data_IF_813908814892
#
_entry.id   IF_813908814892
#
_cell.length_a   1.000
_cell.length_b   1.000
_cell.length_c   1.000
_cell.angle_alpha   90.00
_cell.angle_beta   90.00
_cell.angle_gamma   90.00
#
_symmetry.space_group_name_H-M   'P 1'
#
loop_
_entity.id
_entity.type
_entity.pdbx_description
1 polymer ?
#
# COMPACT_ATOMS: atom_id res chain seq x y z
N UNK A 1 -6.87 -2.13 -7.46
CA UNK A 1 -6.34 -3.16 -8.11
C UNK A 1 -4.91 -3.91 -7.12
N UNK A 2 -4.31 -2.81 -6.49
CA UNK A 2 -2.99 -3.05 -5.17
C UNK A 2 -3.63 -2.30 -4.19
N UNK A 3 -4.74 -2.05 -3.54
CA UNK A 3 -5.18 -1.60 -2.58
C UNK A 3 -4.14 -2.50 -1.07
N UNK A 4 -4.02 -3.80 -1.03
CA UNK A 4 -3.97 -4.78 -0.19
C UNK A 4 -2.18 -4.70 0.00
N UNK A 5 -1.62 -4.74 -0.91
CA UNK A 5 0.10 -4.28 -0.91
C UNK A 5 0.60 -2.78 -0.71
N UNK A 6 -0.59 -1.81 -0.95
CA UNK A 6 -0.14 -0.81 -0.54
C UNK A 6 -0.05 -0.35 0.96
N UNK A 7 -0.40 -1.00 2.01
CA UNK A 7 -0.02 -0.99 3.36
C UNK A 7 1.53 -1.12 3.72
N UNK A 8 2.35 -2.25 3.74
CA UNK A 8 3.03 -2.45 3.50
C UNK A 8 4.21 -1.86 2.48
N UNK A 9 3.73 -1.63 1.22
CA UNK A 9 4.59 -0.55 0.34
C UNK A 9 4.85 0.82 1.33
N UNK A 10 3.75 1.41 1.60
CA UNK A 10 3.59 2.71 2.74
C UNK A 10 4.87 2.63 3.90
N UNK A 11 4.53 1.74 4.49
CA UNK A 11 5.59 1.30 5.98
C UNK A 11 6.73 1.38 5.38
N UNK A 12 7.29 0.53 4.60
CA UNK A 12 8.50 0.73 3.86
C UNK A 12 9.23 1.78 3.46
N UNK A 13 8.42 2.82 2.81
CA UNK A 13 8.65 3.53 2.56
C UNK A 13 8.80 5.01 3.59
N UNK A 14 8.13 4.84 4.65
CA UNK A 14 8.21 5.36 5.62
C UNK A 14 9.79 5.35 6.66
N UNK A 15 9.79 3.74 6.60
CA UNK A 15 11.00 3.39 7.91
C UNK A 15 12.19 3.97 6.41
N UNK A 16 12.00 4.23 5.02
CA UNK A 16 13.67 4.44 4.50
C UNK A 16 13.76 6.01 4.57
N UNK A 17 12.07 6.65 4.04
CA UNK A 17 12.55 8.17 4.30
C UNK A 17 12.93 8.49 5.90
N UNK A 18 12.38 8.11 6.80
CA UNK A 18 13.11 8.00 8.27
C UNK A 18 14.59 7.58 8.46
N UNK A 19 14.52 6.77 7.67
CA UNK A 19 15.97 6.25 7.98
C UNK A 19 16.30 5.24 8.96
N UNK A 20 15.36 4.60 8.99
CA UNK A 20 15.05 3.46 9.97
C UNK A 20 14.95 2.03 9.38
N UNK A 21 14.78 2.07 7.98
CA UNK A 21 14.81 0.81 7.02
C UNK A 21 15.79 0.05 7.28
N UNK A 22 15.79 -1.11 8.21
CA UNK A 22 16.95 -2.23 8.25
C UNK A 22 16.31 -3.25 7.87
N UNK A 23 17.39 -4.73 7.35
CA UNK A 23 16.69 -5.95 7.19
C UNK A 23 15.51 -6.63 8.15
N UNK A 24 16.08 -6.25 9.49
CA UNK A 24 14.61 -6.10 10.55
C UNK A 24 13.86 -5.88 10.04
N UNK A 25 13.12 -4.46 9.99
CA UNK A 25 12.59 -3.51 10.28
C UNK A 25 11.47 -4.33 9.00
N UNK A 26 12.10 -4.34 7.74
CA UNK A 26 11.61 -4.77 6.80
C UNK A 26 10.92 -6.31 6.96
N UNK A 27 11.53 -7.04 7.73
CA UNK A 27 10.41 -8.34 7.77
C UNK A 27 9.13 -8.15 8.65
N UNK A 28 9.51 -6.73 9.93
CA UNK A 28 8.44 -6.83 10.85
C UNK A 28 6.93 -6.16 9.91
N UNK A 29 7.25 -5.14 8.48
CA UNK A 29 6.27 -4.92 7.58
C UNK A 29 6.21 -5.73 6.71
N UNK A 30 6.20 -7.50 6.61
CA UNK A 30 5.56 -8.57 6.34
C UNK A 30 4.72 -8.71 6.79
N UNK A 31 3.50 -8.18 6.59
CA UNK A 31 2.26 -8.19 7.14
C UNK A 31 1.53 -9.54 6.52
N UNK A 32 1.50 -10.53 6.87
CA UNK A 32 0.88 -11.87 5.94
C UNK A 32 -0.38 -11.54 5.67
N UNK A 33 -1.23 -10.81 6.31
CA UNK A 33 -2.87 -10.11 6.66
C UNK A 33 -2.73 -9.57 5.13
N UNK A 34 -2.04 -8.52 4.60
CA UNK A 34 -2.37 -7.67 3.76
C UNK A 34 -2.05 -8.55 2.57
N UNK A 35 -0.82 -9.17 2.61
CA UNK A 35 -0.29 -9.90 1.57
C UNK A 35 -1.59 -10.59 1.00
N UNK A 36 -2.12 -11.44 1.78
CA UNK A 36 -3.30 -12.14 1.92
C UNK A 36 -4.56 -11.30 1.01
N UNK A 37 -4.82 -10.34 1.75
CA UNK A 37 -5.73 -9.29 1.18
C UNK A 37 -5.34 -9.22 -0.43
N UNK A 38 -4.18 -8.86 -0.50
CA UNK A 38 -3.60 -8.01 -2.14
C UNK A 38 -4.00 -9.57 -2.80
N UNK A 39 -3.72 -10.91 -2.24
CA UNK A 39 -3.99 -12.01 -3.14
C UNK A 39 -5.59 -12.33 -4.01
N UNK A 40 -6.35 -12.66 -2.66
CA UNK A 40 -7.87 -12.62 -2.51
C UNK A 40 -8.06 -11.40 -3.53
N UNK A 41 -8.19 -10.15 -3.72
CA UNK A 41 -8.36 -9.18 -4.50
C UNK A 41 -7.99 -9.76 -5.89
N UNK A 42 -6.65 -9.79 -6.33
CA UNK A 42 -6.07 -10.37 -7.31
C UNK A 42 -7.18 -11.33 -8.13
N UNK A 43 -6.85 -12.34 -7.32
CA UNK A 43 -7.80 -13.69 -7.16
C UNK A 43 -8.83 -13.58 -7.91
N UNK A 44 -9.98 -12.85 -7.13
CA UNK A 44 -11.48 -11.96 -7.25
C UNK A 44 -11.78 -11.59 -8.69
N UNK A 45 -10.44 -10.94 -8.99
CA UNK A 45 -10.46 -10.00 -10.48
C UNK A 45 -9.60 -11.13 -12.01
N UNK A 46 -9.44 -11.97 -11.30
CA UNK A 46 -9.45 -12.79 -12.25
C UNK A 46 -7.67 -12.98 -12.89
N UNK A 47 -6.68 -12.35 -12.02
CA UNK A 47 -5.56 -11.86 -12.36
C UNK A 47 -4.74 -13.21 -11.12
N UNK A 48 -4.12 -14.38 -11.58
CA UNK A 48 -3.64 -15.26 -10.76
C UNK A 48 -2.22 -14.62 -10.38
N UNK A 49 -2.08 -14.57 -9.23
CA UNK A 49 -0.50 -14.06 -8.91
C UNK A 49 0.48 -15.19 -8.41
N UNK A 50 1.70 -15.72 -8.59
CA UNK A 50 2.36 -16.65 -7.73
C UNK A 50 3.34 -15.69 -7.42
N UNK A 51 3.31 -16.75 -5.26
CA UNK A 51 3.73 -16.20 -4.25
C UNK A 51 5.49 -16.01 -4.25
N UNK A 52 5.78 -17.02 -5.18
CA UNK A 52 7.55 -17.06 -4.56
C UNK A 52 7.62 -17.43 -6.49
N UNK A 53 8.80 -17.12 -6.86
CA UNK A 53 9.08 -17.13 -8.52
C UNK A 53 8.54 -16.20 -9.44
N UNK A 54 8.80 -16.86 -10.53
CA UNK A 54 7.90 -16.09 -11.68
C UNK A 54 6.84 -16.62 -12.36
N UNK A 55 6.23 -15.45 -12.71
CA UNK A 55 4.60 -15.72 -12.91
C UNK A 55 4.50 -16.95 -14.07
N UNK A 56 2.80 -17.71 -13.68
CA UNK A 56 2.74 -18.58 -14.44
C UNK A 56 2.03 -17.71 -15.33
N UNK A 57 1.62 -18.51 -16.65
CA UNK A 57 1.15 -18.28 -17.58
C UNK A 57 -0.18 -16.88 -17.96
N UNK A 58 0.40 -15.83 -18.03
CA UNK A 58 -1.36 -14.60 -17.65
C UNK A 58 -0.98 -14.56 -16.30
N UNK A 59 -0.32 -14.19 -15.53
CA UNK A 59 -0.46 -14.09 -14.02
C UNK A 59 0.55 -12.82 -13.72
N UNK A 60 0.64 -12.59 -12.69
CA UNK A 60 1.50 -11.85 -12.22
C UNK A 60 2.52 -12.11 -11.22
N UNK A 61 4.14 -12.35 -11.16
CA UNK A 61 4.80 -12.31 -9.86
C UNK A 61 4.09 -11.18 -8.92
N UNK A 62 4.39 -12.12 -7.33
CA UNK A 62 4.22 -11.28 -6.39
C UNK A 62 5.18 -10.15 -6.07
N UNK A 63 6.77 -10.18 -6.61
CA UNK A 63 7.48 -9.14 -7.07
C UNK A 63 6.87 -7.86 -7.73
N UNK A 64 6.55 -7.83 -8.57
CA UNK A 64 6.12 -7.14 -9.84
C UNK A 64 5.13 -6.16 -9.49
N UNK A 65 3.91 -7.33 -8.42
CA UNK A 65 2.72 -6.70 -7.11
C UNK A 65 2.96 -5.84 -6.81
N UNK A 66 4.18 -5.94 -5.87
CA UNK A 66 4.99 -5.29 -4.75
C UNK A 66 5.61 -3.80 -5.32
N UNK A 67 6.42 -3.89 -6.62
CA UNK A 67 6.86 -3.17 -7.35
C UNK A 67 5.72 -1.96 -7.96
N UNK A 68 4.90 -2.35 -8.50
CA UNK A 68 4.03 -1.77 -8.73
C UNK A 68 3.06 -1.33 -7.75
N UNK A 69 2.95 -1.71 -6.36
CA UNK A 69 2.29 -0.84 -5.11
C UNK A 69 3.66 0.09 -4.71
N UNK A 70 4.74 0.01 -4.87
CA UNK A 70 5.86 0.67 -4.31
C UNK A 70 6.19 2.21 -4.81
N UNK A 71 6.00 1.58 -6.37
CA UNK A 71 5.82 3.04 -7.33
C UNK A 71 4.43 3.81 -7.30
N UNK A 72 3.30 3.13 -6.57
CA UNK A 72 2.13 4.09 -6.37
C UNK A 72 2.21 4.85 -5.21
N UNK A 73 3.14 4.26 -4.45
CA UNK A 73 2.97 4.60 -2.82
C UNK A 73 3.84 6.23 -3.16
N UNK A 74 5.18 5.96 -3.63
CA UNK A 74 5.89 6.96 -3.88
C UNK A 74 5.40 8.13 -4.68
N UNK A 75 4.27 8.22 -5.17
CA UNK A 75 3.57 8.72 -6.58
C UNK A 75 2.77 9.68 -5.78
N UNK A 76 2.17 8.78 -4.67
CA UNK A 76 1.03 9.56 -4.14
C UNK A 76 1.59 10.03 -2.72
N UNK A 77 2.72 9.95 -1.80
CA UNK A 77 3.17 10.11 -1.02
C UNK A 77 3.17 11.36 -0.12
N UNK A 78 2.49 12.72 -1.05
CA UNK A 78 2.39 13.95 -0.42
C UNK A 78 0.64 13.48 -0.05
N UNK A 79 0.19 13.27 -0.89
CA UNK A 79 -1.26 12.93 -0.52
C UNK A 79 -1.65 12.18 0.75
N UNK A 80 -0.72 10.92 0.68
CA UNK A 80 -0.85 9.99 1.92
C UNK A 80 -0.57 10.78 3.30
N UNK A 81 0.48 11.49 3.11
CA UNK A 81 1.48 12.00 4.26
C UNK A 81 0.35 13.07 4.58
N UNK A 82 -0.52 14.11 3.75
CA UNK A 82 -1.41 15.17 4.40
C UNK A 82 -2.70 14.54 4.80
N UNK A 83 -3.12 13.57 4.43
CA UNK A 83 -4.16 12.60 5.15
C UNK A 83 -3.68 12.40 6.82
N UNK A 84 -2.76 11.82 6.87
CA UNK A 84 -2.26 11.14 7.95
C UNK A 84 -1.72 12.67 9.36
N UNK A 85 -1.55 13.28 8.31
CA UNK A 85 -1.18 14.58 9.58
C UNK A 85 -2.56 15.06 9.55
N UNK A 86 -3.83 14.89 9.02
CA UNK A 86 -4.99 15.23 9.33
C UNK A 86 -5.39 14.56 10.24
N UNK A 87 -5.16 13.11 10.06
CA UNK A 87 -6.10 12.28 11.11
C UNK A 87 -5.01 12.82 12.42
N UNK A 88 -4.02 13.04 12.20
CA UNK A 88 -3.37 12.85 13.65
C UNK A 88 -3.44 14.05 14.39
N UNK A 89 -3.94 15.37 13.42
CA UNK A 89 -4.86 16.26 14.01
C UNK A 89 -6.20 16.70 14.10
N UNK A 90 -6.78 15.64 13.86
CA UNK A 90 -8.19 15.77 13.89
C UNK A 90 -8.76 15.14 15.67
N UNK A 91 -9.47 15.45 16.27
CA UNK A 91 -10.57 14.92 17.51
C UNK A 91 -10.67 13.45 17.31
N UNK A 92 -9.86 12.80 18.44
CA UNK A 92 -10.37 11.23 18.39
C UNK A 92 -9.46 10.31 17.44
N UNK A 93 -8.94 10.84 16.77
CA UNK A 93 -8.05 9.91 15.52
C UNK A 93 -8.91 9.76 14.73
N UNK A 94 -9.70 10.48 14.23
CA UNK A 94 -11.05 10.15 13.24
C UNK A 94 -11.30 10.69 11.62
N UNK A 95 -10.72 10.42 10.73
CA UNK A 95 -11.38 11.11 9.57
C UNK A 95 -12.76 10.33 9.04
N UNK A 96 -13.66 11.10 8.23
CA UNK A 96 -14.62 10.57 7.33
C UNK A 96 -13.58 10.37 5.83
N UNK A 97 -14.67 9.04 4.92
CA UNK A 97 -14.22 9.00 3.61
C UNK A 97 -13.96 10.20 3.12
N UNK A 98 -14.76 11.12 3.11
CA UNK A 98 -15.12 12.43 2.42
C UNK A 98 -14.08 13.29 2.81
N UNK A 99 -13.48 12.99 3.90
CA UNK A 99 -12.78 14.50 4.48
C UNK A 99 -11.67 13.91 3.78
N UNK A 100 -10.68 12.54 4.19
CA UNK A 100 -9.59 11.75 3.61
C UNK A 100 -9.68 12.21 1.98
N UNK A 101 -10.69 12.29 1.29
CA UNK A 101 -11.09 12.04 -0.43
C UNK A 101 -10.75 13.83 -0.56
N UNK A 102 -11.46 14.93 0.25
CA UNK A 102 -11.06 16.48 0.33
C UNK A 102 -9.33 16.37 0.57
N UNK A 103 -8.77 15.77 1.72
CA UNK A 103 -7.62 16.22 2.18
C UNK A 103 -6.58 15.48 1.15
N UNK A 104 -6.95 14.61 0.44
CA UNK A 104 -5.98 14.23 -0.95
C UNK A 104 -6.51 14.77 -2.04
N UNK A 105 -6.90 15.65 -2.15
CA UNK A 105 -7.48 16.09 -3.74
C UNK A 105 -8.15 14.98 -4.45
N UNK A 106 -8.51 14.04 -3.85
CA UNK A 106 -9.67 13.34 -5.11
C UNK A 106 -10.89 14.29 -5.30
N UNK A 107 -10.94 14.56 -6.28
CA UNK A 107 -12.27 15.27 -7.17
C UNK A 107 -12.99 14.63 -7.83
N UNK A 108 -14.02 14.16 -7.02
CA UNK A 108 -14.99 13.26 -7.85
C UNK A 108 -15.33 13.58 -9.41
N UNK A 109 -14.87 13.27 -10.27
CA UNK A 109 -15.60 13.94 -11.91
C UNK A 109 -17.37 12.97 -11.74
#
# INVERSE_FOLDING_TARGET
>A
MVCGAAGQAAELHQLAESGRLTPETARLCAADHDKQMALNILTDAGVPVTETGPALDGGLAWDYVMATAQQRVVREWERITAVAEALLAAPDFTLTGTQAAQIAGITTA
#
